data_IF_554452503522
#
_entry.id   IF_554452503522
#
_cell.length_a   1.000
_cell.length_b   1.000
_cell.length_c   1.000
_cell.angle_alpha   90.00
_cell.angle_beta   90.00
_cell.angle_gamma   90.00
#
_symmetry.space_group_name_H-M   'P 1'
#
loop_
_entity.id
_entity.type
_entity.pdbx_description
1 polymer ?
#
# COMPACT_ATOMS: atom_id res chain seq x y z
N UNK A 1 -8.68 20.51 11.90
CA UNK A 1 -9.56 21.12 10.85
C UNK A 1 -9.00 20.49 9.39
N UNK A 2 -9.52 19.38 9.03
CA UNK A 2 -10.73 19.21 8.44
C UNK A 2 -10.63 18.78 6.80
N UNK A 3 -9.57 17.05 6.91
CA UNK A 3 -9.03 16.58 5.63
C UNK A 3 -10.55 16.11 4.84
N UNK A 4 -10.45 16.66 4.03
CA UNK A 4 -11.59 16.02 2.79
C UNK A 4 -10.95 15.38 1.87
N UNK A 5 -11.10 14.14 1.63
CA UNK A 5 -11.39 13.59 -0.04
C UNK A 5 -12.26 14.26 -0.56
N UNK A 6 -11.99 14.15 -1.85
CA UNK A 6 -13.11 14.58 -2.98
C UNK A 6 -13.80 13.15 -3.56
N UNK A 7 -14.99 13.69 -2.75
CA UNK A 7 -16.22 12.81 -3.67
C UNK A 7 -16.45 13.59 -4.79
N UNK A 8 -16.27 13.75 -6.11
CA UNK A 8 -17.23 14.47 -7.29
C UNK A 8 -18.47 13.99 -7.27
N UNK A 9 -19.75 14.82 -7.12
CA UNK A 9 -21.50 14.60 -7.49
C UNK A 9 -21.74 15.30 -8.02
N UNK A 10 -22.48 15.09 -9.48
CA UNK A 10 -23.26 15.23 -10.11
C UNK A 10 -24.24 14.23 -10.67
N UNK A 11 -25.11 14.46 -11.70
CA UNK A 11 -26.46 13.65 -10.68
C UNK A 11 -26.70 11.97 -10.84
N UNK A 12 -27.43 11.32 -9.73
CA UNK A 12 -27.88 10.56 -10.44
C UNK A 12 -28.16 9.57 -11.50
N UNK A 13 -27.85 8.89 -12.11
CA UNK A 13 -27.74 7.97 -13.16
C UNK A 13 -27.40 6.81 -12.59
N UNK A 14 -28.84 5.71 -11.97
CA UNK A 14 -27.95 4.56 -12.00
C UNK A 14 -27.95 3.57 -13.30
N UNK A 15 -26.90 3.11 -13.33
CA UNK A 15 -26.30 2.80 -14.32
C UNK A 15 -26.28 1.11 -13.61
N UNK A 16 -27.16 0.66 -13.76
CA UNK A 16 -27.18 -1.36 -13.47
C UNK A 16 -26.46 -0.94 -14.68
N UNK A 17 -24.57 -1.37 -14.34
CA UNK A 17 -24.18 -2.38 -15.12
C UNK A 17 -24.30 -3.68 -14.77
N UNK A 18 -25.08 -4.28 -15.72
CA UNK A 18 -24.87 -5.96 -15.81
C UNK A 18 -23.77 -5.96 -16.47
N UNK A 19 -22.64 -6.19 -15.60
CA UNK A 19 -21.25 -6.63 -16.21
C UNK A 19 -20.58 -7.91 -16.32
N UNK A 20 -20.92 -9.19 -16.85
CA UNK A 20 -20.46 -10.20 -16.19
C UNK A 20 -19.15 -10.61 -15.60
N UNK A 21 -19.37 -11.54 -14.80
CA UNK A 21 -18.20 -11.86 -13.89
C UNK A 21 -17.07 -11.85 -14.82
N UNK A 22 -15.99 -10.64 -14.35
CA UNK A 22 -14.61 -10.91 -14.95
C UNK A 22 -14.20 -12.15 -14.00
N UNK A 23 -13.69 -12.76 -14.51
CA UNK A 23 -13.00 -14.56 -14.57
C UNK A 23 -12.01 -13.91 -12.87
N UNK A 24 -12.03 -14.24 -12.12
CA UNK A 24 -11.75 -13.92 -10.67
C UNK A 24 -10.39 -12.47 -10.73
N UNK A 25 -11.61 -11.25 -10.14
CA UNK A 25 -10.58 -10.40 -9.16
C UNK A 25 -10.32 -11.39 -8.32
N UNK A 26 -8.57 -11.06 -8.53
CA UNK A 26 -7.70 -11.88 -7.26
C UNK A 26 -7.81 -11.36 -5.88
N UNK A 27 -8.79 -12.06 -4.93
CA UNK A 27 -8.46 -11.27 -4.03
C UNK A 27 -7.08 -10.76 -3.26
N UNK A 28 -6.87 -9.90 -3.15
CA UNK A 28 -5.77 -9.08 -3.22
C UNK A 28 -5.42 -9.32 -1.12
N UNK A 29 -5.06 -10.47 -0.94
CA UNK A 29 -4.62 -11.04 0.28
C UNK A 29 -4.30 -10.16 1.81
N UNK A 30 -3.18 -8.91 0.61
CA UNK A 30 -2.41 -8.25 1.27
C UNK A 30 -2.49 -7.05 0.98
N UNK A 31 -2.94 -5.48 2.05
CA UNK A 31 -2.86 -4.07 1.33
C UNK A 31 -2.52 -3.56 2.53
N UNK A 32 -1.96 -2.04 2.60
CA UNK A 32 -2.32 -1.05 3.74
C UNK A 32 -2.58 0.11 2.95
N UNK A 33 -3.01 0.75 4.09
CA UNK A 33 -3.40 2.27 4.06
C UNK A 33 -2.66 3.05 4.78
N UNK A 34 -1.95 4.45 4.30
CA UNK A 34 -1.99 4.63 2.84
C UNK A 34 -1.22 3.87 1.83
N UNK A 35 -1.68 3.44 0.94
CA UNK A 35 -1.24 2.68 0.00
C UNK A 35 0.74 3.18 -0.23
N UNK A 36 1.11 4.64 -0.01
CA UNK A 36 2.37 5.06 0.04
C UNK A 36 2.19 5.73 1.42
N UNK A 37 2.85 5.06 2.32
CA UNK A 37 2.88 5.91 3.64
C UNK A 37 4.59 6.63 3.65
N UNK A 38 3.95 7.87 3.88
CA UNK A 38 5.01 8.73 4.28
C UNK A 38 6.13 8.65 5.35
N UNK A 39 7.21 9.03 5.58
CA UNK A 39 8.32 9.00 6.53
C UNK A 39 7.59 9.64 7.59
N UNK A 40 7.74 8.67 9.03
CA UNK A 40 6.63 9.14 9.87
C UNK A 40 5.41 9.00 9.69
N UNK A 41 5.05 8.70 9.01
CA UNK A 41 3.25 8.94 8.73
C UNK A 41 3.24 7.42 9.19
N UNK A 42 1.91 6.84 10.21
CA UNK A 42 0.95 6.39 10.60
C UNK A 42 0.63 5.61 9.44
N UNK A 43 0.24 4.42 9.31
CA UNK A 43 -0.49 3.54 8.25
C UNK A 43 -0.56 2.20 9.01
N UNK A 44 -1.70 1.55 8.42
CA UNK A 44 -2.24 0.11 8.74
C UNK A 44 -2.06 -0.97 7.51
N UNK A 45 -1.52 -2.46 8.37
CA UNK A 45 -1.14 -3.55 7.24
C UNK A 45 -2.74 -4.10 7.62
N UNK A 46 -3.29 -5.02 6.27
CA UNK A 46 -4.30 -5.66 6.57
C UNK A 46 -3.88 -7.21 6.28
N UNK A 47 -4.32 -7.95 6.16
CA UNK A 47 -4.31 -9.19 6.01
C UNK A 47 -5.53 -10.18 5.64
N UNK A 48 -6.02 -10.75 4.79
CA UNK A 48 -7.61 -11.30 4.38
C UNK A 48 -6.68 -12.47 4.13
N UNK A 49 -7.40 -13.93 5.63
CA UNK A 49 -7.09 -14.99 5.95
C UNK A 49 -7.72 -15.80 4.62
N UNK A 50 -9.04 -15.32 4.25
CA UNK A 50 -10.05 -16.32 3.36
C UNK A 50 -9.02 -15.87 1.61
N UNK A 51 -8.31 -14.61 1.62
CA UNK A 51 -7.45 -14.56 0.09
C UNK A 51 -5.98 -15.33 0.34
N UNK A 52 -5.41 -15.25 1.73
CA UNK A 52 -4.54 -15.74 1.86
C UNK A 52 -3.98 -16.69 1.80
N UNK A 53 -2.33 -17.55 2.36
CA UNK A 53 -2.14 -18.86 2.61
C UNK A 53 -1.99 -19.61 4.09
N UNK A 54 -2.58 -18.48 5.43
CA UNK A 54 -2.52 -19.36 6.24
C UNK A 54 -3.38 -19.92 6.24
N UNK A 55 -3.80 -21.06 7.15
CA UNK A 55 -4.95 -21.67 7.43
C UNK A 55 -5.99 -21.45 7.48
N UNK A 56 -6.91 -21.48 7.11
CA UNK A 56 -8.54 -21.11 7.64
C UNK A 56 -8.89 -20.99 8.81
N UNK A 57 -9.46 -20.07 9.28
CA UNK A 57 -10.09 -20.54 10.43
C UNK A 57 -8.84 -20.11 12.01
N UNK A 58 -7.53 -19.85 11.09
CA UNK A 58 -6.77 -19.76 12.29
C UNK A 58 -7.21 -18.55 13.78
N UNK A 59 -6.41 -18.78 14.53
CA UNK A 59 -7.62 -18.03 15.91
C UNK A 59 -6.82 -16.67 16.29
N UNK A 60 -5.37 -16.46 15.40
CA UNK A 60 -4.42 -15.80 15.65
C UNK A 60 -3.61 -15.28 14.57
N UNK A 61 -3.32 -14.20 13.96
CA UNK A 61 -2.24 -13.61 12.43
C UNK A 61 -1.21 -12.72 13.69
N UNK A 62 -0.26 -12.88 13.56
CA UNK A 62 0.66 -12.28 13.87
C UNK A 62 1.57 -11.41 12.62
N UNK A 63 2.14 -10.41 12.82
CA UNK A 63 3.12 -9.64 12.21
C UNK A 63 4.46 -10.06 11.90
N UNK A 64 5.14 -10.81 11.07
CA UNK A 64 7.01 -10.76 11.35
C UNK A 64 7.13 -9.59 10.48
N UNK A 65 7.86 -8.87 11.36
CA UNK A 65 8.52 -7.55 10.38
C UNK A 65 9.57 -6.76 10.50
N UNK A 66 10.71 -6.51 9.71
CA UNK A 66 11.84 -5.88 10.15
C UNK A 66 12.01 -4.64 9.46
N UNK A 67 12.85 -3.78 9.47
CA UNK A 67 13.57 -2.80 8.85
C UNK A 67 14.31 -3.58 8.07
N UNK A 68 14.12 -3.23 6.57
CA UNK A 68 14.85 -3.98 5.15
C UNK A 68 15.67 -2.45 4.95
N UNK A 69 17.04 -2.95 4.75
CA UNK A 69 17.93 -2.11 3.52
C UNK A 69 17.84 -2.46 1.83
N UNK A 70 18.86 -2.04 0.75
CA UNK A 70 18.87 -1.86 -0.11
C UNK A 70 19.00 -3.24 -0.53
N UNK A 71 19.57 -4.37 0.24
CA UNK A 71 19.92 -5.21 -0.44
C UNK A 71 19.20 -6.40 -0.07
N UNK A 72 17.93 -6.25 0.92
CA UNK A 72 16.76 -6.98 1.71
C UNK A 72 17.27 -7.48 3.19
N UNK A 73 18.59 -7.15 3.38
CA UNK A 73 19.12 -7.64 4.94
C UNK A 73 17.90 -6.95 5.93
N UNK A 74 17.44 -7.64 6.47
CA UNK A 74 16.63 -7.22 7.76
C UNK A 74 17.37 -6.97 9.27
N UNK A 75 16.56 -6.28 9.69
CA UNK A 75 16.90 -5.62 11.25
C UNK A 75 15.72 -5.36 12.20
N UNK A 76 15.96 -5.61 13.55
CA UNK A 76 14.75 -5.25 14.53
C UNK A 76 14.50 -3.39 14.14
N UNK A 77 12.93 -3.46 13.96
CA UNK A 77 12.51 -1.87 14.25
C UNK A 77 12.75 -1.64 15.79
N UNK A 78 12.67 0.00 15.93
CA UNK A 78 13.09 0.36 17.09
C UNK A 78 11.96 0.22 18.09
N UNK A 79 12.41 -0.06 18.99
CA UNK A 79 11.34 -0.44 20.28
C UNK A 79 10.31 0.62 20.40
N UNK A 80 10.53 1.66 20.35
CA UNK A 80 9.48 2.79 20.50
C UNK A 80 8.22 2.82 19.27
N UNK A 81 8.22 1.78 18.22
CA UNK A 81 7.35 2.31 17.11
C UNK A 81 6.83 0.63 17.21
N UNK A 82 7.09 -0.21 18.28
CA UNK A 82 6.40 -1.60 18.22
C UNK A 82 4.76 -1.50 19.32
N UNK A 83 4.35 -2.28 18.32
CA UNK A 83 2.28 -2.22 18.95
C UNK A 83 2.70 -2.78 20.30
N UNK A 84 1.57 -2.75 20.95
CA UNK A 84 1.07 -3.73 22.36
C UNK A 84 1.38 -5.56 22.10
N UNK A 85 1.83 -5.72 22.75
CA UNK A 85 2.17 -7.35 22.82
C UNK A 85 3.27 -7.94 21.60
N UNK A 86 4.10 -6.53 20.99
CA UNK A 86 5.27 -7.24 20.02
C UNK A 86 6.11 -8.27 20.67
N UNK A 87 7.08 -8.97 20.24
CA UNK A 87 7.87 -9.51 20.94
C UNK A 87 9.16 -9.56 19.60
N UNK A 88 10.66 -9.51 20.64
CA UNK A 88 11.66 -9.52 19.47
C UNK A 88 12.00 -11.14 18.53
N UNK A 89 12.41 -11.22 17.71
CA UNK A 89 12.42 -12.71 17.32
C UNK A 89 13.88 -12.72 16.72
N UNK A 90 14.32 -14.13 15.73
CA UNK A 90 15.46 -14.03 15.34
C UNK A 90 16.80 -13.35 16.19
N UNK A 91 16.84 -13.69 16.89
CA UNK A 91 17.89 -13.04 18.24
C UNK A 91 18.30 -11.58 17.80
N UNK A 92 16.73 -10.72 17.58
CA UNK A 92 16.78 -9.28 17.47
C UNK A 92 16.90 -9.33 16.32
N UNK A 93 17.06 -9.79 15.49
CA UNK A 93 17.22 -9.46 13.80
C UNK A 93 15.71 -8.79 13.05
N UNK A 94 14.36 -9.39 13.94
CA UNK A 94 12.78 -8.79 13.61
C UNK A 94 12.39 -9.01 14.64
N UNK A 95 11.06 -8.24 14.42
CA UNK A 95 9.99 -8.54 15.48
C UNK A 95 8.43 -8.74 15.12
N UNK A 96 7.59 -9.68 16.10
CA UNK A 96 6.32 -9.98 15.79
C UNK A 96 5.42 -9.37 16.66
N UNK A 97 4.39 -8.92 16.01
CA UNK A 97 3.11 -8.15 16.67
C UNK A 97 2.18 -9.18 16.60
N UNK A 98 1.09 -9.07 17.14
CA UNK A 98 -0.22 -9.39 16.88
C UNK A 98 -1.02 -8.71 16.34
N UNK A 99 -1.51 -9.23 15.30
CA UNK A 99 -2.75 -8.21 14.18
C UNK A 99 -4.03 -8.30 15.27
N UNK A 100 -5.08 -7.54 15.13
CA UNK A 100 -6.18 -7.49 15.36
C UNK A 100 -7.24 -7.84 14.35
N UNK A 101 -7.86 -9.29 15.03
CA UNK A 101 -9.24 -9.54 14.24
C UNK A 101 -10.54 -8.22 13.56
N UNK A 102 -10.63 -8.13 12.82
CA UNK A 102 -11.82 -7.20 11.71
C UNK A 102 -12.60 -8.07 11.67
N UNK A 103 -13.78 -7.69 10.76
CA UNK A 103 -14.75 -8.23 10.00
C UNK A 103 -14.40 -8.93 8.22
N UNK A 104 -14.96 -10.23 8.23
CA UNK A 104 -14.73 -10.58 7.26
C UNK A 104 -13.18 -11.52 7.20
N UNK A 105 -12.81 -11.74 8.26
CA UNK A 105 -11.53 -12.78 8.53
C UNK A 105 -10.57 -11.76 7.94
N UNK A 106 -10.35 -10.49 8.22
CA UNK A 106 -9.65 -9.26 7.89
C UNK A 106 -9.13 -9.21 8.91
N UNK A 107 -7.66 -9.37 9.24
CA UNK A 107 -6.51 -8.80 10.27
C UNK A 107 -6.05 -7.52 9.57
N UNK A 108 -5.82 -7.02 10.70
CA UNK A 108 -4.91 -5.82 10.67
C UNK A 108 -3.93 -5.16 11.88
N UNK A 109 -3.02 -4.47 11.51
CA UNK A 109 -1.82 -3.62 12.47
C UNK A 109 -1.45 -2.41 12.04
N UNK A 110 -1.97 -1.60 13.08
CA UNK A 110 -1.27 0.21 12.71
C UNK A 110 0.25 0.25 13.44
N UNK A 111 0.99 0.98 12.60
CA UNK A 111 2.74 0.94 12.62
C UNK A 111 2.57 2.82 13.06
N UNK A 112 3.08 2.87 14.02
CA UNK A 112 3.40 4.58 13.69
C UNK A 112 5.36 4.50 13.79
N UNK A 113 5.31 4.65 12.95
CA UNK A 113 6.88 4.49 12.19
C UNK A 113 7.59 6.15 13.01
N UNK A 114 9.05 5.74 12.63
CA UNK A 114 10.19 7.09 13.14
C UNK A 114 10.37 7.42 11.81
N UNK A 115 10.91 9.05 11.96
CA UNK A 115 11.72 9.65 10.76
C UNK A 115 12.69 8.75 10.43
N UNK A 116 13.46 7.80 10.91
CA UNK A 116 14.46 6.93 10.13
C UNK A 116 14.25 5.56 9.92
N UNK A 117 12.93 5.58 9.36
CA UNK A 117 12.74 4.46 9.15
C UNK A 117 11.97 4.69 7.64
N UNK A 118 12.73 3.85 6.87
CA UNK A 118 12.65 4.36 5.17
C UNK A 118 11.93 3.23 4.32
N UNK A 119 12.07 2.45 4.64
CA UNK A 119 11.65 0.53 4.85
C UNK A 119 11.51 -0.25 5.54
N UNK A 120 9.87 -0.84 5.22
CA UNK A 120 9.84 -2.21 6.07
C UNK A 120 9.63 -3.66 5.36
N UNK A 121 9.83 -4.99 5.69
CA UNK A 121 9.93 -5.75 4.97
C UNK A 121 9.02 -6.69 6.18
N UNK A 122 8.02 -8.06 5.48
CA UNK A 122 7.29 -8.03 6.53
C UNK A 122 6.43 -9.62 5.87
N UNK A 123 6.05 -10.64 6.64
CA UNK A 123 5.41 -11.77 6.76
C UNK A 123 4.20 -11.85 7.77
N UNK A 124 3.48 -12.69 7.08
CA UNK A 124 2.47 -13.24 8.59
C UNK A 124 2.84 -14.66 8.65
N UNK A 125 2.33 -14.95 10.42
CA UNK A 125 2.47 -16.38 10.41
C UNK A 125 0.99 -16.54 12.16
N UNK A 126 0.85 -17.71 11.57
CA UNK A 126 -0.05 -17.89 12.62
C UNK A 126 0.39 -18.49 14.15
N UNK A 127 1.35 -18.54 14.03
CA UNK A 127 1.93 -18.86 15.50
C UNK A 127 2.50 -20.21 15.51
N UNK A 128 1.48 -21.33 14.86
CA UNK A 128 1.84 -22.30 14.77
C UNK A 128 2.22 -23.43 13.60
N UNK A 129 3.78 -22.60 13.19
CA UNK A 129 4.35 -22.99 12.22
C UNK A 129 4.41 -22.79 10.48
N UNK A 130 2.61 -22.43 10.56
CA UNK A 130 2.35 -22.04 8.88
C UNK A 130 2.93 -20.09 8.90
N UNK A 131 3.02 -19.84 7.45
CA UNK A 131 3.76 -18.97 7.30
C UNK A 131 3.11 -18.55 5.91
N UNK A 132 2.83 -17.23 5.89
CA UNK A 132 2.35 -16.81 4.63
C UNK A 132 3.77 -15.81 3.83
N UNK A 133 4.57 -16.10 3.51
CA UNK A 133 5.71 -15.28 3.27
C UNK A 133 5.70 -14.78 1.66
N UNK A 134 4.57 -14.64 1.25
CA UNK A 134 4.63 -14.66 -0.80
C UNK A 134 5.50 -15.23 -1.48
N UNK A 135 5.05 -16.82 -1.12
CA UNK A 135 6.08 -17.82 -2.22
C UNK A 135 7.77 -16.99 -1.78
N UNK A 136 8.06 -16.82 -0.77
CA UNK A 136 9.46 -16.32 -0.16
C UNK A 136 9.79 -15.08 -0.92
N UNK A 137 8.84 -14.12 -1.35
CA UNK A 137 9.40 -12.65 -2.18
C UNK A 137 9.37 -11.87 -0.69
N UNK A 138 8.40 -12.51 0.27
CA UNK A 138 8.02 -10.84 1.64
C UNK A 138 7.31 -10.00 1.02
N UNK A 139 6.60 -9.50 1.72
CA UNK A 139 6.30 -7.87 1.70
C UNK A 139 7.13 -6.96 2.21
N UNK A 140 7.28 -5.86 1.06
CA UNK A 140 8.04 -4.72 1.45
C UNK A 140 6.99 -3.61 1.28
N UNK A 141 7.56 -2.17 2.04
CA UNK A 141 6.72 -1.10 2.14
C UNK A 141 7.77 0.17 2.20
N UNK A 142 8.02 0.63 0.79
CA UNK A 142 8.65 1.72 1.31
C UNK A 142 8.14 3.20 1.64
N UNK A 143 8.97 4.02 2.38
CA UNK A 143 8.29 5.03 2.73
C UNK A 143 8.69 6.46 1.85
N UNK A 144 7.86 6.65 1.92
CA UNK A 144 8.21 8.31 0.68
C UNK A 144 8.42 9.43 1.19
N UNK A 145 9.45 10.04 0.96
CA UNK A 145 10.18 11.10 1.90
C UNK A 145 8.92 12.83 1.81
N UNK A 146 8.58 12.97 2.31
CA UNK A 146 7.44 14.23 2.56
C UNK A 146 8.22 15.35 1.14
N UNK A 147 9.11 15.52 0.84
CA UNK A 147 9.51 16.24 -0.74
C UNK A 147 9.17 15.21 -1.49
N UNK A 148 8.40 14.13 -2.16
CA UNK A 148 8.16 13.68 -3.35
C UNK A 148 6.69 14.77 -3.64
N UNK A 149 6.70 15.42 -4.47
CA UNK A 149 5.73 16.01 -4.97
C UNK A 149 4.76 15.08 -5.55
N UNK A 150 5.26 14.39 -6.50
CA UNK A 150 4.38 13.60 -7.00
C UNK A 150 4.71 12.33 -7.57
N UNK A 151 3.60 10.88 -7.38
CA UNK A 151 3.76 9.64 -7.45
C UNK A 151 2.84 8.90 -8.27
N UNK A 152 3.14 7.44 -8.56
CA UNK A 152 1.80 6.99 -8.61
C UNK A 152 1.48 5.36 -8.08
N UNK A 153 0.43 5.06 -8.37
CA UNK A 153 0.13 3.18 -8.40
C UNK A 153 -0.47 2.48 -9.21
N UNK A 154 -0.22 1.50 -9.39
CA UNK A 154 0.74 0.60 -9.05
C UNK A 154 1.95 1.33 -9.35
N UNK A 155 3.08 0.99 -8.89
CA UNK A 155 4.74 1.23 -8.78
C UNK A 155 5.44 0.25 -10.10
N UNK A 156 4.58 -0.77 -10.27
CA UNK A 156 5.17 -1.62 -11.61
C UNK A 156 4.04 -2.07 -12.23
N UNK A 157 3.72 -0.72 -13.04
CA UNK A 157 2.27 -0.64 -13.88
C UNK A 157 2.70 -1.56 -15.17
N UNK A 158 1.70 -2.64 -15.66
CA UNK A 158 1.33 -3.32 -16.39
C UNK A 158 0.61 -2.82 -17.62
N UNK A 159 0.87 -3.05 -18.95
CA UNK A 159 0.04 -2.42 -20.03
C UNK A 159 -1.40 -2.93 -19.72
N UNK A 160 -2.04 -2.10 -19.18
CA UNK A 160 -3.76 -2.10 -19.34
C UNK A 160 -3.97 -2.38 -17.76
N UNK A 161 -2.93 -1.40 -17.09
CA UNK A 161 -3.59 -1.30 -15.85
C UNK A 161 -3.91 -0.14 -15.76
N UNK A 162 -4.83 0.07 -14.57
CA UNK A 162 -4.87 1.39 -13.87
C UNK A 162 -4.36 1.95 -13.33
N UNK A 163 -3.44 2.61 -13.47
CA UNK A 163 -2.69 3.99 -13.20
C UNK A 163 -3.36 5.06 -12.42
N UNK A 164 -2.88 5.14 -11.28
CA UNK A 164 -3.57 6.64 -10.28
C UNK A 164 -2.28 7.28 -10.27
N UNK A 165 -1.97 8.57 -10.67
CA UNK A 165 -0.98 9.41 -10.10
C UNK A 165 -1.36 10.48 -8.95
N UNK A 166 -0.84 10.94 -8.35
CA UNK A 166 -0.99 11.47 -6.87
C UNK A 166 0.13 12.81 -7.14
N UNK A 167 -0.46 14.25 -6.31
CA UNK A 167 0.14 15.02 -6.12
C UNK A 167 0.34 15.49 -4.79
N UNK A 168 1.42 16.01 -4.08
CA UNK A 168 1.10 16.50 -2.71
C UNK A 168 1.78 18.08 -2.73
N UNK A 169 0.67 18.93 -2.86
CA UNK A 169 0.78 20.15 -2.80
C UNK A 169 1.88 20.83 -2.59
N UNK A 170 1.82 20.28 -0.66
CA UNK A 170 3.03 21.00 0.48
C UNK A 170 3.94 20.60 0.16
N UNK A 171 4.65 18.97 -1.19
CA UNK A 171 5.86 18.79 -1.07
C UNK A 171 6.62 19.69 -2.54
N UNK A 172 4.52 19.56 -3.57
CA UNK A 172 5.18 20.54 -4.75
C UNK A 172 5.83 21.73 -5.12
N UNK A 173 5.64 22.38 -6.24
CA UNK A 173 6.00 23.80 -6.31
C UNK A 173 4.62 24.66 -6.33
N UNK A 174 3.47 23.90 -6.62
CA UNK A 174 2.17 24.54 -6.45
C UNK A 174 1.85 25.13 -5.14
N UNK A 175 1.22 26.05 -4.94
CA UNK A 175 0.83 26.66 -3.89
C UNK A 175 -0.42 25.72 -2.87
N UNK A 176 0.25 25.68 -1.50
CA UNK A 176 -0.29 24.69 -0.60
C UNK A 176 -2.05 24.99 -0.94
N UNK A 177 -2.66 26.28 -1.11
CA UNK A 177 -4.14 26.32 -1.19
C UNK A 177 -4.36 26.49 -3.03
N UNK A 178 -3.74 25.88 -3.41
CA UNK A 178 -4.01 25.17 -4.91
C UNK A 178 -5.35 24.54 -4.68
N UNK A 179 -6.87 24.79 -4.87
CA UNK A 179 -7.77 24.23 -5.22
C UNK A 179 -8.05 23.44 -6.04
N UNK A 180 -7.24 23.57 -7.89
CA UNK A 180 -7.60 23.07 -9.29
C UNK A 180 -6.11 22.54 -9.66
N UNK A 181 -6.11 20.70 -9.51
CA UNK A 181 -4.49 20.79 -9.63
C UNK A 181 -4.98 19.97 -10.97
N UNK A 182 -4.18 20.11 -12.24
CA UNK A 182 -4.49 19.66 -13.84
C UNK A 182 -3.38 19.12 -13.69
N UNK A 183 -3.57 18.12 -14.56
CA UNK A 183 -2.78 17.07 -14.63
C UNK A 183 -2.43 17.47 -16.05
N UNK A 184 -1.27 17.70 -16.77
CA UNK A 184 -0.74 17.43 -18.24
C UNK A 184 0.00 16.54 -18.80
N UNK A 185 -0.76 15.42 -19.66
CA UNK A 185 0.15 14.39 -19.24
C UNK A 185 -0.19 13.69 -21.00
N UNK A 186 0.37 12.76 -21.37
CA UNK A 186 0.94 12.26 -22.54
C UNK A 186 1.21 11.12 -22.47
N UNK A 187 1.50 10.22 -23.88
CA UNK A 187 1.94 9.27 -23.87
C UNK A 187 3.29 9.35 -24.72
N UNK A 188 4.18 8.21 -24.37
CA UNK A 188 5.65 7.98 -25.82
C UNK A 188 5.60 6.41 -25.67
N UNK A 189 5.70 6.79 -26.91
CA UNK A 189 6.47 4.99 -27.62
C UNK A 189 7.84 5.24 -27.37
N UNK A 190 8.25 3.49 -27.22
CA UNK A 190 9.79 3.25 -27.41
C UNK A 190 10.48 3.60 -28.44
N UNK A 191 11.02 4.55 -28.25
CA UNK A 191 11.97 5.19 -29.39
C UNK A 191 11.24 6.18 -29.94
N UNK A 192 10.42 6.78 -30.05
CA UNK A 192 9.96 8.34 -29.99
C UNK A 192 10.01 8.86 -28.95
N UNK A 193 11.12 10.51 -29.34
CA UNK A 193 11.40 11.56 -28.53
C UNK A 193 10.50 12.29 -28.27
N UNK A 194 8.86 12.28 -28.50
CA UNK A 194 7.99 13.39 -28.51
C UNK A 194 6.87 12.61 -27.87
N UNK A 195 6.57 13.35 -27.06
CA UNK A 195 4.95 13.26 -26.75
C UNK A 195 4.12 13.36 -27.59
N UNK A 196 2.74 12.56 -27.03
CA UNK A 196 1.51 12.48 -28.22
C UNK A 196 0.27 12.17 -27.59
N UNK A 197 -0.13 12.82 -27.90
CA UNK A 197 -1.58 12.81 -27.52
C UNK A 197 -2.25 11.39 -27.11
N UNK A 198 -2.48 10.65 -25.63
CA UNK A 198 -2.90 9.94 -25.47
C UNK A 198 -4.69 9.27 -26.30
N UNK A 199 -4.77 8.25 -26.77
CA UNK A 199 -5.94 7.82 -27.17
C UNK A 199 -6.85 8.16 -26.00
N UNK A 200 -8.11 8.45 -26.65
CA UNK A 200 -9.74 8.44 -25.94
C UNK A 200 -9.99 7.90 -25.07
N UNK A 201 -9.67 6.03 -25.32
CA UNK A 201 -10.08 5.10 -24.37
C UNK A 201 -9.13 5.39 -23.18
N UNK A 202 -8.14 6.03 -22.95
CA UNK A 202 -7.14 6.05 -22.41
C UNK A 202 -7.20 7.72 -21.27
N UNK A 203 -8.41 8.31 -21.69
CA UNK A 203 -8.78 9.70 -20.97
C UNK A 203 -9.29 9.02 -19.62
N UNK A 204 -9.20 10.04 -18.44
CA UNK A 204 -10.35 9.84 -17.42
C UNK A 204 -11.52 10.39 -17.63
N UNK A 205 -12.04 9.73 -17.08
CA UNK A 205 -13.69 9.73 -17.13
C UNK A 205 -14.06 11.27 -16.51
#
# INVERSE_FOLDING_TARGET
>A
MGRRAITLWGPALVLLFLLAASPAARAQSVWWDPAQPLVGQEFTIYYDLDAGTLPGGASQVWLHWGLVDALGNWSAPPQSTWPPGTIPVDNGAAAESPMIEGADNVWSLTIDPVETMTAIAFVFTDQEGNWDNNNGNNWRIDFTSGDVASWYSPEDPEPGDLLTVYYNAAAGTLPDDAVNVRLHWGINQVGQGQWQEPPAAMWPP
#
